data_IF_623765836219
#
_entry.id   IF_623765836219
#
_cell.length_a   1.000
_cell.length_b   1.000
_cell.length_c   1.000
_cell.angle_alpha   90.00
_cell.angle_beta   90.00
_cell.angle_gamma   90.00
#
_symmetry.space_group_name_H-M   'P 1'
#
loop_
_entity.id
_entity.type
_entity.pdbx_description
1 polymer ?
#
# COMPACT_ATOMS: atom_id res chain seq x y z
N UNK A 1 32.61 10.72 -3.69
CA UNK A 1 32.40 10.70 -2.42
C UNK A 1 30.52 9.99 -2.21
N UNK A 2 30.31 11.08 -3.06
CA UNK A 2 28.53 10.29 -3.11
C UNK A 2 28.10 9.27 -3.36
N UNK A 3 28.78 8.90 -4.78
CA UNK A 3 28.37 7.82 -5.25
C UNK A 3 29.25 6.42 -4.04
N UNK A 4 30.16 6.57 -3.76
CA UNK A 4 30.62 5.76 -3.21
C UNK A 4 30.05 5.18 -1.36
N UNK A 5 29.59 6.89 -1.19
CA UNK A 5 28.73 6.46 0.29
C UNK A 5 27.23 5.95 0.00
N UNK A 6 26.42 6.22 -1.40
CA UNK A 6 25.52 5.23 -1.47
C UNK A 6 25.91 3.63 -1.73
N UNK A 7 27.12 3.53 -2.66
CA UNK A 7 27.29 2.38 -2.29
C UNK A 7 27.39 1.10 -1.17
N UNK A 8 27.81 2.02 -0.16
CA UNK A 8 28.34 1.92 1.36
C UNK A 8 26.55 1.86 2.12
N UNK A 9 25.92 2.62 1.79
CA UNK A 9 24.63 2.40 2.17
C UNK A 9 24.03 0.89 1.86
N UNK A 10 23.68 0.60 0.78
CA UNK A 10 23.31 -0.38 -0.02
C UNK A 10 24.05 -1.46 0.03
N UNK A 11 25.68 -1.48 0.33
CA UNK A 11 25.70 -3.14 0.87
C UNK A 11 25.56 -3.36 1.86
N UNK A 12 26.02 -2.53 3.17
CA UNK A 12 25.69 -2.57 4.72
C UNK A 12 24.42 -2.72 4.77
N UNK A 13 23.24 -2.44 3.86
CA UNK A 13 21.92 -2.72 3.87
C UNK A 13 21.01 -3.90 3.56
N UNK A 14 22.05 -4.37 2.72
CA UNK A 14 22.01 -5.21 1.67
C UNK A 14 22.63 -6.77 2.97
N UNK A 15 23.86 -6.72 2.96
CA UNK A 15 24.01 -7.75 4.15
C UNK A 15 23.65 -7.90 4.97
N UNK A 16 23.29 -6.41 6.04
CA UNK A 16 21.99 -6.88 7.11
C UNK A 16 20.89 -7.77 6.58
N UNK A 17 20.00 -6.73 6.05
CA UNK A 17 19.01 -7.68 5.63
C UNK A 17 18.90 -9.30 5.35
N UNK A 18 19.97 -10.17 4.65
CA UNK A 18 20.11 -11.02 4.29
C UNK A 18 20.93 -11.69 5.96
N UNK A 19 21.47 -11.32 6.79
CA UNK A 19 21.56 -12.22 7.97
C UNK A 19 20.49 -11.77 8.77
N UNK A 20 19.18 -10.89 8.25
CA UNK A 20 17.79 -11.40 9.06
C UNK A 20 17.83 -10.04 10.11
N UNK A 21 18.71 -8.85 9.89
CA UNK A 21 18.11 -8.16 11.02
C UNK A 21 17.20 -7.06 9.83
N UNK A 22 16.29 -6.94 11.62
CA UNK A 22 15.13 -6.30 11.05
C UNK A 22 15.69 -4.40 10.37
N UNK A 23 14.84 -4.00 9.16
CA UNK A 23 15.27 -3.08 8.24
C UNK A 23 15.00 -1.64 8.80
N UNK A 24 14.79 -1.73 9.81
CA UNK A 24 14.77 -0.28 10.54
C UNK A 24 16.36 0.08 11.43
N UNK A 25 16.81 -1.61 12.05
CA UNK A 25 17.99 -1.51 12.14
C UNK A 25 18.97 -1.22 11.11
N UNK A 26 18.81 -2.17 10.28
CA UNK A 26 19.40 -2.02 8.77
C UNK A 26 19.90 -0.65 8.60
N UNK A 27 18.69 0.25 8.09
CA UNK A 27 18.70 1.58 7.97
C UNK A 27 19.67 1.76 8.09
N UNK A 28 19.47 2.29 9.76
CA UNK A 28 20.24 3.09 10.72
C UNK A 28 21.57 2.85 11.20
N UNK A 29 22.07 1.31 10.34
CA UNK A 29 23.65 1.20 10.62
C UNK A 29 24.08 1.64 9.29
N UNK A 30 23.45 1.34 7.86
CA UNK A 30 23.98 1.42 7.01
C UNK A 30 24.23 3.19 6.64
N UNK A 31 23.24 3.81 7.14
CA UNK A 31 23.18 5.18 7.15
C UNK A 31 24.64 6.40 8.15
N UNK A 32 24.94 5.28 9.20
CA UNK A 32 25.70 5.53 10.05
C UNK A 32 27.17 5.16 9.54
N UNK A 33 27.05 4.24 8.72
CA UNK A 33 28.57 3.49 8.18
C UNK A 33 29.26 4.67 7.06
N UNK A 34 28.02 4.76 6.59
CA UNK A 34 28.50 5.85 5.26
C UNK A 34 28.61 7.24 5.73
N UNK A 35 28.17 8.06 6.94
CA UNK A 35 28.66 9.44 6.98
C UNK A 35 29.64 9.37 8.08
N UNK A 36 30.04 8.48 8.40
CA UNK A 36 31.66 8.23 9.02
C UNK A 36 32.98 8.48 8.09
N UNK A 37 32.10 8.31 6.99
CA UNK A 37 33.62 8.82 6.05
C UNK A 37 33.82 10.40 6.04
N UNK A 38 32.73 10.70 6.55
CA UNK A 38 32.54 12.58 6.43
C UNK A 38 32.81 13.61 7.72
N UNK A 39 32.24 13.17 8.91
CA UNK A 39 32.23 13.29 10.38
C UNK A 39 32.63 12.12 11.58
N UNK A 40 33.22 12.76 12.56
CA UNK A 40 33.49 12.21 13.64
C UNK A 40 32.42 11.52 14.47
N UNK A 41 32.41 10.18 14.59
CA UNK A 41 31.43 9.08 15.78
C UNK A 41 30.43 9.82 16.31
N UNK A 42 31.39 11.00 17.36
CA UNK A 42 30.22 11.51 18.37
C UNK A 42 29.18 12.64 17.40
N UNK A 43 30.13 13.06 16.20
CA UNK A 43 29.05 13.98 15.67
C UNK A 43 27.89 13.30 14.93
N UNK A 44 28.44 11.80 14.39
CA UNK A 44 27.77 11.27 13.64
C UNK A 44 26.28 10.80 14.41
N UNK A 45 26.38 10.07 15.58
CA UNK A 45 25.54 9.40 16.71
C UNK A 45 25.34 10.18 17.47
N UNK A 46 25.43 11.50 17.90
CA UNK A 46 24.54 12.89 18.24
C UNK A 46 23.59 12.83 17.32
N UNK A 47 23.94 13.10 16.05
CA UNK A 47 23.00 13.61 14.54
C UNK A 47 22.17 12.80 14.78
N UNK A 48 22.45 11.42 14.52
CA UNK A 48 21.46 10.23 14.29
C UNK A 48 20.84 9.96 15.11
N UNK A 49 20.83 10.46 16.64
CA UNK A 49 19.77 10.76 17.75
C UNK A 49 18.67 11.84 17.43
N UNK A 50 19.14 12.66 17.20
CA UNK A 50 18.37 13.99 17.09
C UNK A 50 17.18 14.04 16.05
N UNK A 51 17.80 13.50 14.50
CA UNK A 51 17.13 13.12 13.59
C UNK A 51 16.16 12.07 13.93
N UNK A 52 16.28 11.00 14.38
CA UNK A 52 15.53 9.88 14.91
C UNK A 52 14.70 10.66 15.81
N UNK A 53 14.93 11.12 16.90
CA UNK A 53 13.87 12.00 17.63
C UNK A 53 12.96 13.01 16.65
N UNK A 54 13.93 13.65 15.71
CA UNK A 54 12.79 14.48 15.43
C UNK A 54 11.87 14.08 14.07
N UNK A 55 12.26 13.19 13.86
CA UNK A 55 11.35 12.52 12.60
C UNK A 55 9.96 11.37 13.95
N UNK A 56 10.23 11.12 14.55
CA UNK A 56 9.30 10.46 15.38
C UNK A 56 8.45 11.90 16.42
N UNK A 57 8.71 12.87 16.16
CA UNK A 57 7.96 13.84 17.15
C UNK A 57 7.16 14.51 16.33
N UNK A 58 7.04 13.87 14.55
CA UNK A 58 6.17 14.69 13.57
C UNK A 58 4.39 14.39 14.51
N UNK A 59 3.89 15.15 14.16
CA UNK A 59 2.36 15.51 15.07
C UNK A 59 1.41 14.60 13.89
N UNK A 60 1.77 14.91 12.77
CA UNK A 60 1.13 14.23 11.85
C UNK A 60 1.65 12.56 11.52
N UNK A 61 2.44 11.99 12.11
CA UNK A 61 2.71 10.67 12.33
C UNK A 61 1.74 10.17 13.22
N UNK A 62 0.73 10.39 13.96
CA UNK A 62 -0.08 10.21 14.89
C UNK A 62 -0.98 9.41 13.67
N UNK A 63 -1.48 9.76 12.97
CA UNK A 63 -2.29 9.47 12.13
C UNK A 63 -2.23 7.66 11.92
N UNK A 64 -0.46 7.46 11.84
CA UNK A 64 -0.62 5.95 11.06
C UNK A 64 -0.95 5.03 12.13
N UNK A 65 -0.70 5.54 13.61
CA UNK A 65 -1.12 4.66 14.35
C UNK A 65 -2.91 4.07 15.06
N UNK A 66 -3.27 5.19 14.63
CA UNK A 66 -5.06 5.76 14.61
C UNK A 66 -5.36 4.91 13.29
N UNK A 67 -5.17 4.67 11.97
CA UNK A 67 -5.53 4.50 10.89
C UNK A 67 -5.36 2.48 11.03
N UNK A 68 -4.33 2.40 11.58
CA UNK A 68 -3.89 0.96 12.18
C UNK A 68 -4.58 0.29 12.82
N UNK A 69 -4.91 1.21 14.21
CA UNK A 69 -5.85 1.07 14.80
C UNK A 69 -7.48 0.81 14.64
N UNK A 70 -7.98 1.81 13.77
CA UNK A 70 -8.95 1.36 12.77
C UNK A 70 -9.08 -0.08 11.91
N UNK A 71 -8.38 -0.10 10.95
CA UNK A 71 -8.34 -0.80 10.59
C UNK A 71 -7.90 -2.74 11.03
N UNK A 72 -7.40 -2.79 12.30
CA UNK A 72 -7.47 -3.65 12.89
C UNK A 72 -9.04 -4.38 13.93
N UNK A 73 -9.34 -3.25 14.02
CA UNK A 73 -11.04 -2.86 14.95
C UNK A 73 -12.06 -3.47 13.47
N UNK A 74 -11.41 -3.27 12.68
CA UNK A 74 -12.32 -3.11 11.47
C UNK A 74 -12.20 -4.37 10.98
N UNK A 75 -11.05 -5.18 11.00
CA UNK A 75 -10.69 -6.19 10.57
C UNK A 75 -11.65 -7.58 11.28
N UNK A 76 -11.39 -7.64 12.48
CA UNK A 76 -12.35 -8.44 13.43
C UNK A 76 -13.55 -8.05 13.71
N UNK A 77 -13.79 -7.16 13.40
CA UNK A 77 -15.58 -6.60 12.96
C UNK A 77 -16.59 -7.13 12.89
N UNK A 78 -16.33 -8.09 11.37
CA UNK A 78 -17.03 -8.63 10.78
C UNK A 78 -17.75 -7.86 9.62
N UNK A 79 -17.08 -6.73 9.13
CA UNK A 79 -17.30 -5.70 8.11
C UNK A 79 -16.72 -6.20 6.86
N UNK A 80 -15.52 -7.15 7.31
CA UNK A 80 -15.16 -7.84 5.45
C UNK A 80 -15.97 -9.04 4.99
N UNK A 81 -17.11 -9.79 5.88
CA UNK A 81 -18.34 -10.38 5.37
C UNK A 81 -19.62 -9.74 4.78
N UNK A 82 -19.86 -8.58 5.30
CA UNK A 82 -20.80 -7.59 4.50
C UNK A 82 -20.30 -6.90 3.36
N UNK A 83 -19.02 -6.76 2.99
CA UNK A 83 -18.73 -5.99 2.43
C UNK A 83 -18.63 -7.30 0.96
N UNK A 84 -18.47 -8.58 1.13
CA UNK A 84 -18.64 -9.59 0.19
C UNK A 84 -19.63 -9.89 -0.11
N UNK A 85 -20.26 -10.05 0.50
CA UNK A 85 -21.97 -9.91 0.33
C UNK A 85 -22.69 -8.97 -0.50
N UNK A 86 -22.15 -7.85 -0.12
CA UNK A 86 -22.45 -6.36 -1.23
C UNK A 86 -21.87 -6.47 -2.33
N UNK A 87 -20.42 -6.62 -2.38
CA UNK A 87 -19.71 -6.65 -3.83
C UNK A 87 -20.53 -8.09 -4.75
N UNK A 88 -20.50 -9.40 -3.72
CA UNK A 88 -21.16 -9.96 -4.55
C UNK A 88 -22.88 -10.02 -5.09
N UNK A 89 -23.41 -9.51 -4.35
CA UNK A 89 -25.07 -8.81 -4.89
C UNK A 89 -24.55 -8.06 -6.03
N UNK A 90 -23.95 -7.23 -6.64
CA UNK A 90 -23.60 -5.90 -7.65
C UNK A 90 -22.84 -7.34 -8.64
N UNK A 91 -21.57 -7.80 -8.35
CA UNK A 91 -21.26 -8.54 -9.51
C UNK A 91 -21.42 -9.68 -9.72
N UNK A 92 -22.10 -10.49 -9.37
CA UNK A 92 -21.72 -11.67 -8.97
C UNK A 92 -22.32 -12.57 -10.32
N UNK A 93 -22.85 -11.88 -11.27
CA UNK A 93 -23.62 -12.10 -12.32
C UNK A 93 -22.26 -12.25 -13.57
N UNK A 94 -21.59 -11.77 -13.26
CA UNK A 94 -20.36 -11.94 -14.26
C UNK A 94 -19.63 -13.61 -13.88
N UNK A 95 -19.04 -13.58 -15.17
CA UNK A 95 -17.83 -15.16 -15.38
C UNK A 95 -17.20 -14.87 -14.31
N UNK A 96 -16.84 -15.84 -13.37
CA UNK A 96 -16.01 -16.18 -12.39
C UNK A 96 -16.34 -14.77 -10.94
N UNK A 97 -17.78 -15.54 -10.76
CA UNK A 97 -18.78 -14.38 -9.60
C UNK A 97 -17.78 -14.67 -8.21
N UNK A 98 -16.84 -15.31 -7.85
CA UNK A 98 -16.29 -14.73 -6.79
C UNK A 98 -14.95 -14.50 -7.27
N UNK A 99 -14.24 -14.43 -8.40
CA UNK A 99 -13.18 -14.03 -8.46
C UNK A 99 -13.12 -12.53 -8.62
N UNK A 100 -14.46 -11.81 -8.99
CA UNK A 100 -14.39 -10.79 -9.47
C UNK A 100 -15.18 -9.88 -8.04
N UNK A 101 -15.80 -10.82 -7.45
CA UNK A 101 -16.03 -10.67 -5.97
C UNK A 101 -14.73 -10.13 -5.02
N UNK A 102 -13.98 -10.76 -5.05
CA UNK A 102 -12.96 -11.39 -4.09
C UNK A 102 -11.91 -9.73 -4.98
N UNK A 103 -11.70 -9.72 -5.91
CA UNK A 103 -11.35 -8.18 -6.30
C UNK A 103 -11.93 -7.04 -5.90
N UNK A 104 -13.35 -6.81 -6.40
CA UNK A 104 -14.27 -5.38 -5.85
C UNK A 104 -13.97 -5.64 -4.05
N UNK A 105 -14.43 -6.91 -3.07
CA UNK A 105 -14.48 -6.84 -1.91
C UNK A 105 -12.90 -6.11 -1.61
N UNK A 106 -11.57 -6.93 -1.84
CA UNK A 106 -10.28 -6.13 -1.44
C UNK A 106 -10.12 -4.63 -2.02
N UNK A 107 -10.17 -4.13 -2.79
CA UNK A 107 -10.53 -2.54 -3.05
C UNK A 107 -11.30 -1.89 -2.01
N UNK A 108 -12.64 -2.33 -1.86
CA UNK A 108 -13.48 -1.60 -0.69
C UNK A 108 -12.81 -1.77 0.73
N UNK A 109 -12.47 -2.98 0.94
CA UNK A 109 -11.99 -3.43 2.48
C UNK A 109 -10.39 -3.06 2.41
N UNK A 110 -9.91 -2.90 1.59
CA UNK A 110 -8.49 -2.48 1.61
C UNK A 110 -8.58 -1.10 1.52
N UNK A 111 -9.60 -0.23 0.94
CA UNK A 111 -9.49 1.28 1.09
C UNK A 111 -10.09 1.23 2.68
N UNK A 112 -10.71 0.80 3.46
CA UNK A 112 -10.98 0.66 4.75
C UNK A 112 -9.72 0.17 5.79
N UNK A 113 -8.88 -0.89 5.46
CA UNK A 113 -7.64 -1.23 6.63
C UNK A 113 -6.40 -0.39 5.80
N UNK A 114 -6.54 -0.20 5.02
CA UNK A 114 -4.96 0.16 4.52
C UNK A 114 -3.69 -0.50 4.45
N UNK A 115 -3.61 -1.95 4.06
CA UNK A 115 -2.95 -2.70 4.51
C UNK A 115 -3.26 -4.24 3.34
N UNK A 116 -2.58 -4.16 2.34
CA UNK A 116 -2.63 -5.63 1.52
C UNK A 116 -2.67 -6.62 2.18
N UNK A 117 -2.15 -6.78 2.88
CA UNK A 117 -1.83 -7.87 3.71
C UNK A 117 -3.18 -8.96 4.59
N UNK A 118 -3.71 -7.57 5.64
CA UNK A 118 -4.71 -7.44 6.22
C UNK A 118 -6.02 -7.86 5.24
N UNK A 119 -6.17 -7.19 3.87
CA UNK A 119 -7.16 -7.46 2.85
C UNK A 119 -6.96 -8.98 2.41
N UNK A 120 -6.03 -9.29 1.90
CA UNK A 120 -5.53 -10.89 1.84
C UNK A 120 -6.26 -11.63 2.50
N UNK A 121 -5.68 -11.57 3.87
CA UNK A 121 -6.23 -12.46 4.94
C UNK A 121 -7.62 -12.11 5.20
N UNK A 122 -8.03 -10.94 5.19
CA UNK A 122 -10.00 -11.04 5.36
C UNK A 122 -10.37 -11.40 4.58
N UNK A 123 -10.19 -10.90 3.45
CA UNK A 123 -11.04 -11.49 2.31
C UNK A 123 -11.15 -12.76 1.33
N UNK A 124 -9.76 -13.11 1.63
CA UNK A 124 -8.89 -14.47 1.07
C UNK A 124 -9.92 -15.41 1.83
N UNK A 125 -9.70 -15.11 2.90
CA UNK A 125 -10.32 -16.91 4.27
C UNK A 125 -11.89 -16.59 3.86
N UNK A 126 -12.93 -15.55 3.40
CA UNK A 126 -14.52 -15.09 3.22
C UNK A 126 -14.39 -15.79 1.96
N UNK A 127 -13.63 -15.84 0.45
CA UNK A 127 -13.71 -16.13 -0.67
C UNK A 127 -13.83 -17.35 -0.41
N UNK A 128 -12.57 -18.17 0.12
CA UNK A 128 -12.37 -19.65 -0.24
C UNK A 128 -13.18 -20.56 0.00
N UNK A 129 -14.42 -20.64 1.47
CA UNK A 129 -15.06 -21.45 1.58
C UNK A 129 -15.95 -21.64 0.54
N UNK A 130 -16.77 -20.25 -0.16
CA UNK A 130 -17.57 -20.60 -1.02
C UNK A 130 -16.92 -21.18 -2.38
N UNK A 131 -15.51 -20.92 -2.81
CA UNK A 131 -14.74 -21.21 -4.08
C UNK A 131 -14.47 -22.51 -3.45
N UNK A 132 -14.13 -23.16 -2.68
CA UNK A 132 -13.69 -24.61 -2.71
C UNK A 132 -15.03 -25.53 -2.70
N UNK A 133 -16.36 -24.78 -2.11
CA UNK A 133 -17.98 -25.59 -2.66
C UNK A 133 -17.76 -25.05 -3.58
N UNK A 134 -17.71 -24.34 -4.98
CA UNK A 134 -17.98 -24.06 -6.09
C UNK A 134 -16.81 -24.87 -7.08
N UNK A 135 -15.44 -25.74 -6.71
CA UNK A 135 -14.54 -26.05 -7.23
C UNK A 135 -14.09 -25.39 -8.27
N UNK A 136 -13.66 -23.90 -7.47
CA UNK A 136 -12.48 -22.96 -8.03
C UNK A 136 -11.25 -23.79 -7.73
N UNK A 137 -9.94 -23.54 -8.64
CA UNK A 137 -8.97 -23.74 -8.16
C UNK A 137 -8.29 -23.02 -7.15
N UNK A 138 -8.09 -23.43 -6.25
CA UNK A 138 -7.31 -23.21 -4.96
C UNK A 138 -5.93 -21.75 -5.49
N UNK A 139 -5.29 -22.52 -6.60
CA UNK A 139 -3.79 -21.27 -7.16
C UNK A 139 -4.51 -19.92 -7.81
N UNK A 140 -5.99 -20.35 -8.78
CA UNK A 140 -6.55 -19.07 -9.55
C UNK A 140 -6.68 -17.87 -8.31
N UNK A 141 -8.07 -18.47 -7.62
CA UNK A 141 -8.01 -17.62 -5.98
C UNK A 141 -7.26 -17.02 -5.19
N UNK A 142 -5.92 -17.66 -4.78
CA UNK A 142 -5.23 -17.32 -4.29
C UNK A 142 -4.11 -16.34 -4.96
N UNK A 143 -4.05 -16.19 -6.18
CA UNK A 143 -3.44 -15.28 -7.26
C UNK A 143 -4.17 -14.22 -7.42
N UNK A 144 -5.85 -14.43 -7.65
CA UNK A 144 -6.70 -13.07 -7.35
C UNK A 144 -6.59 -12.24 -6.40
N UNK A 145 -6.91 -12.92 -5.06
CA UNK A 145 -6.82 -12.60 -3.66
C UNK A 145 -5.34 -11.43 -3.38
N UNK A 146 -4.04 -12.82 -3.45
CA UNK A 146 -2.81 -11.89 -3.62
C UNK A 146 -2.99 -10.45 -4.28
N UNK A 147 -3.01 -10.94 -5.66
CA UNK A 147 -2.60 -9.55 -6.66
C UNK A 147 -3.88 -8.26 -6.46
N UNK A 148 -5.32 -8.46 -6.06
CA UNK A 148 -6.24 -7.50 -6.14
C UNK A 148 -5.66 -7.14 -4.35
N UNK A 149 -5.30 -7.65 -3.27
CA UNK A 149 -5.34 -6.82 -2.31
C UNK A 149 -4.78 -5.74 -2.45
N UNK A 150 -3.68 -5.79 -3.27
CA UNK A 150 -2.85 -4.36 -2.73
C UNK A 150 -3.48 -2.93 -3.70
N UNK A 151 -4.69 -3.30 -4.21
CA UNK A 151 -5.64 -2.07 -4.46
C UNK A 151 -5.97 -1.19 -3.28
N UNK A 152 -5.68 -1.97 -2.03
CA UNK A 152 -6.58 -0.89 -1.05
C UNK A 152 -4.81 -0.11 -0.47
N UNK A 153 -3.45 -0.15 -0.89
CA UNK A 153 -3.06 0.58 -0.63
C UNK A 153 -2.61 1.88 -1.51
N UNK A 154 -3.53 2.02 -2.81
CA UNK A 154 -3.43 2.69 -3.28
C UNK A 154 -4.77 3.52 -3.32
N UNK A 155 -6.16 2.63 -2.98
CA UNK A 155 -7.69 3.89 -2.61
C UNK A 155 -7.70 3.96 -1.39
N UNK A 156 -7.93 5.42 -0.92
CA UNK A 156 -7.90 6.04 0.22
C UNK A 156 -8.82 5.52 1.16
N UNK A 157 -8.69 5.38 2.44
CA UNK A 157 -7.49 5.60 3.59
C UNK A 157 -6.35 4.87 2.64
N UNK A 158 -5.02 5.44 2.91
CA UNK A 158 -3.89 4.62 2.73
C UNK A 158 -2.56 5.12 3.96
N UNK A 159 -2.44 4.20 4.56
CA UNK A 159 -1.01 4.02 5.28
C UNK A 159 -0.09 4.18 4.42
N UNK A 160 -0.17 3.98 3.04
CA UNK A 160 1.50 3.97 2.54
C UNK A 160 1.41 5.73 1.98
N UNK A 161 0.62 6.32 1.20
CA UNK A 161 0.63 7.77 0.99
C UNK A 161 0.65 8.71 2.01
N UNK A 162 0.09 7.98 3.88
CA UNK A 162 0.67 8.96 4.24
C UNK A 162 2.03 9.02 4.78
N UNK A 163 2.18 7.67 4.31
CA UNK A 163 3.88 6.78 4.86
C UNK A 163 4.43 8.50 3.64
N UNK A 164 4.60 8.35 2.53
CA UNK A 164 4.76 9.34 1.37
C UNK A 164 4.73 10.22 1.91
N UNK A 165 3.65 11.09 2.29
CA UNK A 165 3.17 12.52 2.64
C UNK A 165 4.53 13.01 3.26
N UNK A 166 4.72 12.18 4.51
CA UNK A 166 5.27 12.78 5.47
C UNK A 166 7.15 12.30 4.98
N UNK A 167 7.90 11.30 4.30
CA UNK A 167 8.93 11.01 3.80
C UNK A 167 9.16 12.39 2.70
N UNK A 168 8.23 12.59 1.82
CA UNK A 168 8.34 14.02 0.91
C UNK A 168 8.20 15.40 1.39
N UNK A 169 8.61 15.62 2.39
CA UNK A 169 8.26 16.48 3.25
C UNK A 169 6.99 17.47 3.59
N UNK A 170 6.17 16.67 3.53
CA UNK A 170 4.94 17.28 3.79
C UNK A 170 3.95 17.27 2.33
N UNK A 171 4.10 16.40 1.60
CA UNK A 171 2.97 16.53 0.38
C UNK A 171 1.46 16.16 0.55
N UNK A 172 0.71 17.47 0.51
CA UNK A 172 -0.90 17.29 1.77
C UNK A 172 -1.34 15.73 1.09
N UNK A 173 -1.81 15.32 2.35
CA UNK A 173 -2.69 13.99 2.61
C UNK A 173 -3.55 13.87 1.68
N UNK A 174 -4.44 14.84 1.83
CA UNK A 174 -6.02 15.06 1.15
C UNK A 174 -5.61 15.74 -0.41
N UNK A 175 -4.86 15.87 -0.88
CA UNK A 175 -4.43 15.52 -2.39
C UNK A 175 -3.62 14.22 -2.86
N UNK A 176 -3.04 13.76 -1.86
CA UNK A 176 -2.57 12.53 -2.31
C UNK A 176 -3.98 11.15 -1.95
N UNK A 177 -4.46 11.33 -1.14
CA UNK A 177 -5.60 10.86 -1.15
C UNK A 177 -6.62 10.90 -2.50
N UNK A 178 -6.82 12.19 -2.86
CA UNK A 178 -7.51 12.34 -3.86
C UNK A 178 -6.88 11.61 -5.25
N UNK A 179 -5.34 11.94 -5.63
CA UNK A 179 -4.99 11.11 -6.65
C UNK A 179 -5.12 9.36 -6.49
N UNK A 180 -4.97 8.94 -5.33
CA UNK A 180 -5.01 7.46 -5.03
C UNK A 180 -6.27 6.81 -5.81
N UNK A 181 -7.32 7.18 -6.06
CA UNK A 181 -8.51 7.01 -6.62
C UNK A 181 -8.67 6.19 -7.93
N UNK A 182 -7.97 7.41 -8.98
CA UNK A 182 -7.56 7.07 -9.97
C UNK A 182 -6.98 5.29 -10.44
N UNK A 183 -5.35 5.77 -9.61
CA UNK A 183 -4.53 4.55 -9.69
C UNK A 183 -5.28 3.35 -9.35
N UNK A 184 -5.86 3.55 -8.26
CA UNK A 184 -6.26 2.12 -7.30
C UNK A 184 -7.38 1.20 -8.29
N UNK A 185 -8.21 2.42 -8.77
CA UNK A 185 -9.53 1.57 -10.13
C UNK A 185 -8.83 1.26 -11.22
N UNK A 186 -7.83 1.68 -11.60
CA UNK A 186 -6.68 0.59 -13.00
C UNK A 186 -6.71 0.02 -12.09
N UNK A 187 -5.84 0.01 -11.02
CA UNK A 187 -5.26 -1.66 -10.46
C UNK A 187 -6.77 -2.41 -10.42
N UNK A 188 -7.45 -2.34 -9.88
CA UNK A 188 -8.74 -3.34 -9.65
C UNK A 188 -9.73 -3.18 -10.97
N UNK A 189 -9.68 -2.77 -11.79
CA UNK A 189 -9.62 -2.59 -13.21
C UNK A 189 -8.81 -3.77 -14.47
N UNK A 190 -7.94 -3.85 -13.79
CA UNK A 190 -6.51 -4.81 -14.35
C UNK A 190 -6.82 -5.90 -13.80
N UNK A 191 -6.65 -6.14 -12.56
CA UNK A 191 -7.14 -7.18 -11.77
C UNK A 191 -8.44 -7.82 -12.38
N UNK A 192 -9.71 -7.41 -12.86
CA UNK A 192 -10.77 -7.65 -12.95
C UNK A 192 -10.86 -8.41 -14.42
N UNK A 193 -10.16 -7.69 -15.53
CA UNK A 193 -10.35 -8.27 -16.32
C UNK A 193 -9.17 -9.39 -16.65
N UNK A 194 -8.45 -9.63 -15.94
CA UNK A 194 -7.81 -10.86 -15.72
C UNK A 194 -8.31 -12.07 -15.05
N UNK A 195 -9.16 -11.56 -13.85
CA UNK A 195 -9.87 -12.80 -13.29
C UNK A 195 -11.51 -13.08 -14.36
N UNK A 196 -11.64 -11.94 -15.48
CA UNK A 196 -12.98 -12.38 -16.08
C UNK A 196 -12.32 -13.43 -17.29
N UNK A 197 -10.95 -13.42 -17.91
CA UNK A 197 -10.53 -13.63 -18.90
C UNK A 197 -9.29 -15.57 -17.91
N UNK A 198 -9.14 -15.30 -16.97
CA UNK A 198 -9.46 -16.59 -16.28
C UNK A 198 -10.62 -17.41 -15.58
N UNK A 199 -11.14 -17.00 -15.97
CA UNK A 199 -12.63 -17.08 -15.41
C UNK A 199 -13.30 -17.97 -16.93
N UNK A 200 -13.24 -17.11 -17.68
CA UNK A 200 -13.92 -17.69 -19.14
C UNK A 200 -13.02 -18.73 -19.63
N UNK A 201 -11.81 -19.16 -19.27
CA UNK A 201 -10.44 -19.68 -20.14
C UNK A 201 -11.31 -21.05 -19.12
N UNK A 202 -11.59 -20.71 -17.88
CA UNK A 202 -11.70 -21.93 -16.83
C UNK A 202 -12.75 -22.52 -16.72
N UNK A 203 -14.14 -21.96 -17.66
CA UNK A 203 -15.48 -22.14 -17.50
C UNK A 203 -16.32 -21.77 -16.20
N UNK A 204 -15.44 -20.86 -15.01
CA UNK A 204 -16.33 -20.41 -13.95
C UNK A 204 -17.44 -19.48 -14.49
N UNK A 205 -18.67 -20.28 -14.17
CA UNK A 205 -20.06 -19.34 -14.30
C UNK A 205 -20.22 -18.21 -13.29
N UNK A 206 -21.10 -17.26 -13.50
CA UNK A 206 -21.77 -16.38 -12.36
C UNK A 206 -22.21 -16.97 -11.64
N UNK A 207 -23.30 -16.39 -11.06
CA UNK A 207 -24.34 -17.26 -9.92
C UNK A 207 -25.47 -17.30 -10.99
N UNK A 208 -26.07 -18.29 -11.03
CA UNK A 208 -27.48 -18.49 -11.56
C UNK A 208 -28.65 -17.38 -11.51
N UNK A 209 -29.74 -17.30 -12.17
CA UNK A 209 -30.78 -16.56 -12.02
C UNK A 209 -31.02 -15.30 -12.12
N UNK A 210 -31.88 -15.02 -12.56
CA UNK A 210 -31.87 -13.26 -12.46
C UNK A 210 -31.11 -11.94 -11.54
N UNK A 211 -30.96 -10.89 -11.82
CA UNK A 211 -30.13 -9.94 -10.82
C UNK A 211 -31.43 -9.48 -9.97
N UNK A 212 -31.38 -10.03 -8.52
CA UNK A 212 -31.94 -9.56 -7.25
C UNK A 212 -31.88 -8.16 -6.88
N UNK A 213 -32.75 -7.36 -7.09
CA UNK A 213 -32.75 -6.15 -6.78
C UNK A 213 -33.09 -5.96 -5.47
N UNK A 214 -34.12 -6.82 -4.80
CA UNK A 214 -34.62 -7.22 -3.31
C UNK A 214 -33.24 -7.58 -2.35
N UNK A 215 -32.72 -8.24 -2.77
CA UNK A 215 -31.23 -8.82 -2.28
C UNK A 215 -30.31 -7.79 -2.11
N UNK A 216 -29.96 -6.43 -3.34
CA UNK A 216 -29.32 -5.87 -3.33
C UNK A 216 -29.16 -4.86 -2.78
N UNK A 217 -30.56 -4.24 -2.15
CA UNK A 217 -31.17 -3.47 -1.21
C UNK A 217 -30.58 -3.67 0.20
N UNK A 218 -31.17 -5.10 0.30
CA UNK A 218 -30.69 -5.81 1.72
C UNK A 218 -28.92 -5.45 1.82
N UNK A 219 -28.09 -6.23 1.08
CA UNK A 219 -27.08 -6.30 1.14
C UNK A 219 -26.20 -4.80 1.14
N UNK A 220 -26.75 -3.63 0.51
CA UNK A 220 -26.37 -2.45 0.55
C UNK A 220 -27.06 -1.65 1.94
N UNK A 221 -27.83 -2.04 2.45
CA UNK A 221 -28.23 -1.62 3.87
C UNK A 221 -27.40 -2.02 4.79
N UNK A 222 -26.92 -3.39 4.78
CA UNK A 222 -26.23 -3.79 5.65
C UNK A 222 -24.74 -3.46 5.27
N UNK A 223 -24.03 -3.27 4.01
CA UNK A 223 -22.46 -2.79 3.98
C UNK A 223 -22.92 -0.96 4.42
N UNK A 224 -23.89 -0.25 4.64
CA UNK A 224 -24.03 1.15 4.06
C UNK A 224 -23.21 1.75 5.56
N UNK A 225 -23.11 1.26 6.87
CA UNK A 225 -22.57 1.60 7.97
C UNK A 225 -20.93 1.54 7.66
N UNK A 226 -20.36 0.33 7.30
CA UNK A 226 -18.96 0.39 6.62
C UNK A 226 -18.61 0.72 4.94
N UNK A 227 -19.35 1.58 4.83
CA UNK A 227 -19.06 2.55 3.36
C UNK A 227 -19.15 3.47 3.94
N UNK A 228 -20.15 4.18 4.94
CA UNK A 228 -19.92 5.27 5.32
C UNK A 228 -19.01 6.03 6.53
N UNK A 229 -18.18 5.30 6.82
CA UNK A 229 -16.88 5.19 6.95
C UNK A 229 -16.03 6.09 6.60
N UNK A 230 -15.82 5.64 4.95
CA UNK A 230 -15.08 5.84 4.00
C UNK A 230 -15.84 7.30 3.74
N UNK A 231 -16.69 7.43 3.82
CA UNK A 231 -17.19 9.01 3.09
C UNK A 231 -17.39 9.71 4.02
N UNK A 232 -17.10 9.36 5.46
CA UNK A 232 -17.10 10.76 6.23
C UNK A 232 -15.75 10.69 6.85
N UNK A 233 -14.78 9.99 6.67
CA UNK A 233 -13.19 10.22 6.90
C UNK A 233 -12.83 10.92 5.57
N UNK A 234 -12.77 10.26 4.75
CA UNK A 234 -12.76 10.90 3.34
C UNK A 234 -13.46 12.36 2.98
N UNK A 235 -14.46 12.14 3.14
CA UNK A 235 -15.16 13.65 2.86
C UNK A 235 -14.98 14.48 3.67
N UNK A 236 -14.29 14.32 5.02
CA UNK A 236 -14.21 15.23 6.27
C UNK A 236 -12.92 15.70 5.84
N UNK A 237 -11.90 14.88 5.61
CA UNK A 237 -10.48 15.11 5.21
C UNK A 237 -10.70 16.03 3.90
N UNK A 238 -11.38 15.87 2.78
CA UNK A 238 -11.30 16.77 1.60
C UNK A 238 -11.69 17.74 1.66
N UNK A 239 -13.13 17.62 2.28
CA UNK A 239 -13.87 18.95 2.64
C UNK A 239 -13.31 20.06 4.14
N UNK A 240 -11.99 19.91 3.99
CA UNK A 240 -11.55 20.47 5.35
C UNK A 240 -11.97 20.47 6.82
N UNK A 241 -12.64 19.85 6.77
CA UNK A 241 -13.63 19.80 8.01
C UNK A 241 -12.53 18.99 9.33
N UNK A 242 -11.44 18.33 9.09
CA UNK A 242 -10.68 17.70 9.63
C UNK A 242 -8.96 17.25 9.11
N UNK A 243 -7.97 17.34 9.55
CA UNK A 243 -6.96 16.78 9.47
C UNK A 243 -6.86 15.12 9.08
N UNK A 244 -6.01 14.78 8.54
CA UNK A 244 -5.46 13.63 8.31
C UNK A 244 -5.24 13.26 9.88
N UNK A 245 -5.03 13.38 10.66
CA UNK A 245 -4.88 12.85 12.01
C UNK A 245 -6.15 12.68 12.85
N UNK A 246 -7.32 13.90 13.01
CA UNK A 246 -7.99 14.15 13.09
C UNK A 246 -9.36 13.15 12.83
N UNK A 247 -9.45 12.36 11.02
CA UNK A 247 -9.87 11.85 10.90
C UNK A 247 -9.55 10.48 10.84
N UNK A 248 -8.42 10.63 11.12
CA UNK A 248 -7.71 8.90 11.96
C UNK A 248 -8.67 8.28 12.88
N UNK A 249 -8.53 9.23 14.12
CA UNK A 249 -9.40 9.47 15.48
C UNK A 249 -10.69 9.35 15.14
N UNK A 250 -11.66 9.64 14.43
CA UNK A 250 -13.02 9.71 13.86
C UNK A 250 -13.10 8.13 13.29
N UNK A 251 -12.41 8.02 12.50
CA UNK A 251 -11.72 6.16 12.10
C UNK A 251 -11.97 5.30 12.87
N UNK A 252 -11.21 5.25 14.35
CA UNK A 252 -11.41 4.48 15.36
C UNK A 252 -12.36 4.70 16.20
N UNK A 253 -12.84 5.63 16.22
CA UNK A 253 -14.22 5.98 17.38
C UNK A 253 -15.50 5.19 16.80
N UNK A 254 -15.98 5.55 15.44
CA UNK A 254 -16.63 4.77 14.31
C UNK A 254 -16.50 3.42 13.84
N UNK A 255 -15.02 2.77 14.09
CA UNK A 255 -14.82 1.51 13.73
C UNK A 255 -15.12 0.74 15.19
N UNK A 256 -15.37 1.23 15.87
CA UNK A 256 -15.21 0.49 17.52
C UNK A 256 -17.12 0.60 17.92
N UNK A 257 -17.59 1.33 17.98
CA UNK A 257 -19.18 1.66 17.76
C UNK A 257 -19.78 0.79 16.62
N UNK A 258 -19.13 0.41 15.28
CA UNK A 258 -19.55 -0.80 14.24
C UNK A 258 -19.54 -1.75 14.98
N UNK A 259 -18.30 -2.18 15.73
CA UNK A 259 -17.74 -3.55 16.25
C UNK A 259 -18.47 -3.87 17.53
N UNK A 260 -19.22 -2.96 18.18
CA UNK A 260 -19.44 -3.09 19.52
C UNK A 260 -21.58 -3.27 18.68
N UNK A 261 -21.55 -2.14 17.99
CA UNK A 261 -23.02 -2.56 17.33
C UNK A 261 -23.20 -3.51 16.86
N UNK A 262 -22.21 -4.18 16.13
CA UNK A 262 -22.23 -6.09 15.41
C UNK A 262 -21.81 -6.90 16.44
N UNK A 263 -21.67 -6.59 17.43
CA UNK A 263 -21.27 -7.52 18.74
C UNK A 263 -20.04 -8.52 18.24
N UNK A 264 -19.20 -8.45 17.65
CA UNK A 264 -17.86 -8.87 16.76
C UNK A 264 -16.44 -8.85 17.79
N UNK A 265 -16.76 -7.98 18.64
CA UNK A 265 -15.58 -7.78 19.04
C UNK A 265 -15.95 -7.84 21.40
N UNK A 266 -15.28 -8.24 21.78
CA UNK A 266 -15.95 -8.35 23.13
C UNK A 266 -14.09 -7.85 23.86
N UNK A 267 -14.29 -7.29 25.34
CA UNK A 267 -12.96 -7.00 25.93
C UNK A 267 -12.06 -7.25 25.76
N UNK A 268 -11.41 -8.75 25.62
CA UNK A 268 -11.04 -9.09 25.60
C UNK A 268 -10.14 -9.62 24.13
N UNK A 269 -10.80 -9.38 22.94
CA UNK A 269 -10.64 -9.30 21.61
C UNK A 269 -10.21 -8.11 21.58
N UNK A 270 -10.99 -6.79 22.25
CA UNK A 270 -10.41 -5.26 21.73
C UNK A 270 -9.13 -5.32 22.63
N UNK A 271 -8.80 -5.64 23.83
CA UNK A 271 -7.75 -5.69 24.22
C UNK A 271 -6.01 -6.34 23.45
N UNK A 272 -6.64 -7.58 22.73
CA UNK A 272 -5.41 -7.74 22.04
C UNK A 272 -5.75 -7.13 20.76
N UNK A 273 -6.41 -6.65 20.39
CA UNK A 273 -6.57 -5.22 19.16
C UNK A 273 -5.62 -4.56 19.04
N UNK A 274 -5.74 -3.80 20.44
CA UNK A 274 -4.95 -2.87 20.79
C UNK A 274 -3.22 -3.38 21.11
N UNK A 275 -3.29 -4.09 21.59
CA UNK A 275 -1.77 -4.52 21.92
C UNK A 275 -1.25 -4.51 20.37
N UNK A 276 -1.98 -5.42 19.51
CA UNK A 276 -0.83 -5.78 18.36
C UNK A 276 -1.16 -4.38 17.20
N UNK A 277 -1.98 -3.82 17.30
CA UNK A 277 -1.84 -2.57 16.50
C UNK A 277 -1.04 -1.28 17.74
N UNK A 278 -0.51 -1.42 18.75
CA UNK A 278 0.64 -0.85 19.31
C UNK A 278 1.64 -1.08 19.18
N UNK A 279 2.18 -2.53 18.70
CA UNK A 279 3.05 -2.82 18.35
C UNK A 279 3.73 -2.56 16.63
N UNK A 280 2.59 -2.89 15.69
CA UNK A 280 2.77 -2.59 14.57
C UNK A 280 3.21 -0.87 14.28
N UNK A 281 2.56 -0.08 14.94
CA UNK A 281 2.59 1.29 15.42
C UNK A 281 3.99 1.77 15.49
N UNK A 282 4.39 1.59 17.21
CA UNK A 282 6.09 1.43 17.16
C UNK A 282 7.03 0.97 16.36
N UNK A 283 6.60 -0.26 15.08
CA UNK A 283 8.17 -0.50 14.28
C UNK A 283 7.63 0.60 13.67
N UNK A 284 6.64 1.13 12.97
CA UNK A 284 6.47 1.93 11.85
C UNK A 284 7.01 3.39 12.35
N UNK A 285 6.87 3.85 13.82
CA UNK A 285 6.92 4.99 14.01
C UNK A 285 8.66 5.03 14.13
N UNK A 286 8.87 4.01 14.92
CA UNK A 286 10.56 4.04 15.00
C UNK A 286 11.24 3.94 13.46
N UNK A 287 10.67 3.22 12.42
CA UNK A 287 11.26 3.49 11.22
C UNK A 287 11.27 4.46 10.47
N UNK A 288 10.07 5.26 10.61
CA UNK A 288 10.40 6.57 10.29
C UNK A 288 11.20 7.18 10.94
N UNK A 289 11.23 7.52 12.17
CA UNK A 289 12.27 8.04 12.94
C UNK A 289 13.81 7.95 12.42
N UNK A 290 13.97 6.65 12.50
CA UNK A 290 15.46 5.98 11.70
C UNK A 290 15.99 6.48 9.88
N UNK A 291 14.32 6.48 9.18
CA UNK A 291 14.83 7.10 7.97
C UNK A 291 14.92 8.36 7.78
N UNK A 292 14.52 9.13 8.65
CA UNK A 292 14.99 10.30 8.65
C UNK A 292 16.75 10.49 8.99
N UNK A 293 17.35 9.48 9.47
CA UNK A 293 18.77 9.98 9.14
C UNK A 293 19.36 9.34 8.20
N UNK A 294 18.39 8.37 7.30
CA UNK A 294 19.35 8.28 6.15
C UNK A 294 18.58 9.19 4.73
N UNK A 295 17.70 9.99 5.66
CA UNK A 295 17.42 11.34 4.37
C UNK A 295 18.39 12.08 4.70
N UNK A 296 18.65 12.33 5.61
CA UNK A 296 19.57 13.44 6.12
C UNK A 296 21.00 13.19 5.68
N UNK A 297 21.38 12.31 5.63
CA UNK A 297 22.62 11.30 4.95
C UNK A 297 22.90 11.59 3.67
N UNK A 298 22.10 10.93 2.79
CA UNK A 298 21.58 11.33 1.40
C UNK A 298 21.74 12.77 0.80
N UNK A 299 21.04 13.75 1.45
CA UNK A 299 20.87 15.32 1.37
C UNK A 299 22.57 15.70 1.81
N UNK A 300 23.14 15.40 3.15
CA UNK A 300 24.58 15.93 3.65
C UNK A 300 25.91 15.55 2.49
N UNK A 301 25.42 14.11 1.79
CA UNK A 301 26.69 13.47 0.80
C UNK A 301 26.05 13.66 -0.27
N UNK A 302 24.98 14.60 -1.20
CA UNK A 302 24.81 15.00 -2.09
C UNK A 302 24.39 13.68 -3.25
N UNK A 303 24.19 12.64 -2.71
CA UNK A 303 23.39 11.23 -2.96
C UNK A 303 22.48 11.73 -4.01
N UNK A 304 21.54 12.27 -4.15
CA UNK A 304 20.58 12.37 -4.81
C UNK A 304 20.97 13.59 -6.36
N UNK A 305 21.71 14.79 -5.80
CA UNK A 305 22.47 15.19 -7.69
C UNK A 305 23.46 14.07 -8.16
N UNK A 306 24.15 13.13 -7.48
CA UNK A 306 25.00 12.48 -7.94
C UNK A 306 24.36 11.02 -8.82
N UNK A 307 23.13 11.01 -7.91
CA UNK A 307 22.40 9.88 -8.77
C UNK A 307 21.55 10.10 -10.29
N UNK A 308 21.46 12.00 -9.74
CA UNK A 308 20.77 12.37 -10.98
C UNK A 308 21.88 12.44 -12.35
N UNK A 309 22.71 12.95 -11.94
CA UNK A 309 23.95 13.37 -12.66
C UNK A 309 24.41 11.74 -13.70
N UNK A 310 24.18 10.77 -12.82
CA UNK A 310 24.54 9.23 -13.47
C UNK A 310 23.36 8.98 -14.46
N UNK A 311 22.47 9.42 -14.17
CA UNK A 311 20.98 8.87 -14.92
C UNK A 311 20.74 9.66 -16.05
N UNK A 312 21.27 11.03 -16.30
CA UNK A 312 21.17 12.33 -16.94
C UNK A 312 22.76 12.33 -17.68
N UNK A 313 23.75 11.25 -17.14
CA UNK A 313 24.97 10.36 -18.13
C UNK A 313 24.41 9.64 -19.14
N UNK A 314 23.29 8.93 -18.97
CA UNK A 314 22.83 7.68 -19.44
C UNK A 314 21.76 8.21 -20.53
N UNK A 315 21.29 9.26 -20.31
CA UNK A 315 19.89 9.28 -21.17
C UNK A 315 19.48 11.01 -20.72
N UNK A 316 19.36 12.23 -21.22
CA UNK A 316 18.66 12.84 -21.75
C UNK A 316 17.37 13.11 -22.16
N UNK A 317 16.48 11.66 -21.97
CA UNK A 317 14.94 11.48 -22.21
C UNK A 317 14.54 11.10 -21.18
N UNK A 318 13.90 11.92 -19.93
CA UNK A 318 12.72 11.79 -19.17
C UNK A 318 12.12 10.57 -19.01
N UNK A 319 11.75 9.95 -20.10
CA UNK A 319 10.77 9.31 -19.97
C UNK A 319 12.06 7.60 -19.45
N UNK A 320 12.97 7.59 -20.51
CA UNK A 320 13.42 6.40 -20.22
C UNK A 320 13.90 5.98 -18.44
N UNK A 321 14.80 7.71 -18.40
CA UNK A 321 15.04 7.99 -16.45
C UNK A 321 13.71 7.63 -15.87
N UNK A 322 12.06 7.79 -15.99
CA UNK A 322 11.38 7.11 -15.66
C UNK A 322 10.89 5.31 -15.27
N UNK A 323 11.58 4.98 -16.68
CA UNK A 323 11.39 3.79 -17.11
C UNK A 323 12.49 2.87 -15.70
N UNK A 324 13.83 3.36 -15.93
CA UNK A 324 14.79 3.03 -15.46
C UNK A 324 14.06 2.84 -13.79
N UNK A 325 13.78 4.15 -13.44
CA UNK A 325 13.62 3.86 -11.60
C UNK A 325 12.40 3.56 -11.72
N UNK A 326 11.47 2.86 -12.23
CA UNK A 326 10.17 1.64 -12.08
C UNK A 326 11.14 0.45 -12.23
N UNK A 327 11.75 -0.05 -12.66
CA UNK A 327 12.69 -1.19 -12.77
C UNK A 327 13.42 -0.87 -11.62
N UNK A 328 14.19 -0.10 -11.15
CA UNK A 328 14.89 -0.10 -10.02
C UNK A 328 13.32 -0.18 -8.50
N UNK A 329 12.70 0.56 -8.58
CA UNK A 329 11.45 0.14 -8.01
C UNK A 329 10.83 -0.60 -7.78
N UNK A 330 10.98 -1.61 -9.01
CA UNK A 330 10.11 -3.18 -8.55
C UNK A 330 10.94 -4.04 -7.88
N UNK A 331 12.33 -3.78 -8.86
CA UNK A 331 13.31 -4.81 -8.18
C UNK A 331 13.58 -4.58 -6.71
N UNK A 332 13.71 -3.59 -5.96
CA UNK A 332 13.52 -3.32 -4.87
C UNK A 332 12.38 -4.03 -4.00
N UNK A 333 11.30 -3.52 -4.58
CA UNK A 333 9.78 -3.74 -4.43
C UNK A 333 9.93 -5.51 -3.12
N UNK A 334 10.71 -6.50 -4.58
CA UNK A 334 10.38 -7.38 -3.96
C UNK A 334 11.27 -7.77 -2.82
N UNK A 335 12.47 -7.36 -2.35
CA UNK A 335 12.81 -7.86 -1.17
C UNK A 335 12.28 -6.81 0.18
N UNK A 336 11.75 -5.75 -0.24
CA UNK A 336 11.25 -4.92 1.20
C UNK A 336 9.90 -4.49 0.94
N UNK A 337 9.20 -4.25 2.40
CA UNK A 337 7.80 -4.02 2.55
C UNK A 337 7.66 -2.24 1.67
N UNK A 338 6.36 -2.08 1.57
CA UNK A 338 6.18 -0.90 1.08
C UNK A 338 6.46 0.07 2.00
N UNK A 339 6.21 0.26 3.48
CA UNK A 339 7.03 1.57 3.94
C UNK A 339 7.81 1.37 4.04
N UNK A 340 9.38 0.63 4.08
CA UNK A 340 10.63 1.29 4.48
C UNK A 340 10.95 1.41 2.95
N UNK A 341 10.40 0.99 1.61
CA UNK A 341 10.78 1.47 0.30
C UNK A 341 10.64 2.85 -0.21
N UNK A 342 9.21 2.88 0.45
CA UNK A 342 8.98 4.64 0.52
C UNK A 342 9.77 5.71 1.03
N UNK A 343 10.00 5.26 2.31
CA UNK A 343 11.19 6.15 3.12
C UNK A 343 12.74 6.07 3.01
N UNK A 344 12.87 5.06 1.82
CA UNK A 344 14.44 4.96 1.13
C UNK A 344 14.07 5.81 -0.21
N UNK A 345 13.35 5.41 -1.23
CA UNK A 345 13.42 5.79 -2.41
C UNK A 345 12.48 7.45 -2.49
N UNK A 346 12.30 7.60 -1.46
CA UNK A 346 11.38 9.38 -1.21
C UNK A 346 12.62 10.24 -1.76
N UNK A 347 13.29 10.37 -0.54
CA UNK A 347 15.01 11.06 -0.75
C UNK A 347 15.61 11.04 -1.98
N UNK A 348 15.60 10.00 -2.97
CA UNK A 348 16.50 9.55 -3.42
C UNK A 348 16.15 10.03 -4.76
N UNK A 349 14.86 9.91 -5.06
CA UNK A 349 14.15 10.07 -6.37
C UNK A 349 12.74 11.43 -6.27
N UNK A 350 12.62 11.70 -5.58
CA UNK A 350 11.51 12.60 -5.49
C UNK A 350 12.21 14.05 -6.10
N UNK A 351 13.76 14.40 -5.43
CA UNK A 351 14.52 15.43 -6.46
C UNK A 351 14.82 15.18 -8.07
N UNK A 352 14.94 14.54 -8.07
CA UNK A 352 15.11 13.53 -9.45
C UNK A 352 13.89 13.66 -10.30
N UNK A 353 13.02 13.68 -9.88
CA UNK A 353 11.40 13.60 -10.69
C UNK A 353 10.78 14.91 -10.81
N UNK A 354 11.06 16.26 -9.24
CA UNK A 354 11.19 17.50 -9.52
C UNK A 354 12.14 18.35 -10.68
N UNK A 355 13.30 17.83 -10.71
CA UNK A 355 13.92 18.54 -11.74
C UNK A 355 13.56 18.66 -13.38
N UNK A 356 12.85 17.73 -13.09
CA UNK A 356 11.73 17.26 -15.05
C UNK A 356 10.63 17.74 -14.65
N UNK A 357 10.34 18.59 -13.92
CA UNK A 357 9.09 19.37 -13.34
C UNK A 357 7.84 18.42 -13.12
N UNK A 358 8.33 17.21 -12.60
CA UNK A 358 7.28 16.06 -12.25
C UNK A 358 6.52 16.61 -10.60
N UNK A 359 4.86 16.70 -10.67
CA UNK A 359 4.49 16.99 -9.26
C UNK A 359 5.14 15.90 -8.30
N UNK A 360 5.21 16.06 -6.82
CA UNK A 360 5.45 15.82 -5.73
C UNK A 360 4.28 14.37 -5.67
N UNK A 361 2.81 14.84 -5.98
CA UNK A 361 1.79 13.65 -5.98
C UNK A 361 1.76 12.67 -7.21
N UNK A 362 2.44 13.26 -8.28
CA UNK A 362 2.50 12.26 -9.20
C UNK A 362 3.27 10.88 -9.19
N UNK A 363 4.92 11.08 -8.53
CA UNK A 363 5.91 10.63 -8.01
C UNK A 363 4.94 9.80 -7.11
N UNK A 364 4.55 9.96 -6.10
CA UNK A 364 4.22 9.85 -5.10
C UNK A 364 3.35 8.32 -5.77
N UNK A 365 2.34 8.41 -6.23
CA UNK A 365 1.72 7.28 -6.86
C UNK A 365 2.45 6.60 -7.51
N UNK A 366 3.51 6.71 -8.60
CA UNK A 366 4.28 6.24 -8.95
C UNK A 366 4.99 5.30 -8.49
N UNK A 367 5.61 5.80 -7.50
CA UNK A 367 6.32 5.27 -6.20
C UNK A 367 5.76 3.98 -5.02
N UNK A 368 4.38 4.14 -4.81
CA UNK A 368 3.82 3.52 -4.22
C UNK A 368 2.83 2.50 -5.07
N UNK A 369 2.39 2.46 -6.40
CA UNK A 369 2.11 1.58 -7.49
C UNK A 369 3.05 0.27 -7.62
N UNK A 370 4.76 0.79 -7.97
CA UNK A 370 5.37 0.05 -8.35
C UNK A 370 5.75 -1.24 -6.70
N UNK A 371 5.62 -0.39 -5.50
CA UNK A 371 5.86 -1.05 -4.21
C UNK A 371 4.87 -2.41 -4.33
N UNK A 372 3.52 -1.39 -4.56
CA UNK A 372 2.58 -2.43 -4.99
C UNK A 372 2.68 -3.77 -5.43
N UNK A 373 3.34 -3.67 -6.61
CA UNK A 373 3.82 -4.80 -7.57
C UNK A 373 4.52 -5.81 -7.28
N UNK A 374 5.83 -4.95 -6.24
CA UNK A 374 6.89 -5.79 -5.32
C UNK A 374 5.97 -6.43 -4.41
N UNK A 375 5.58 -6.03 -3.78
CA UNK A 375 4.27 -6.42 -2.55
C UNK A 375 3.52 -8.30 -3.00
N UNK A 376 3.55 -8.26 -3.87
CA UNK A 376 3.03 -9.64 -4.64
C UNK A 376 3.88 -10.16 -5.31
N UNK A 377 5.11 -10.10 -5.37
CA UNK A 377 6.02 -10.35 -6.19
C UNK A 377 7.34 -11.13 -5.62
N UNK A 378 7.42 -12.31 -5.48
CA UNK A 378 8.77 -13.19 -4.98
C UNK A 378 10.25 -12.35 -5.05
N UNK A 379 10.68 -12.19 -4.09
CA UNK A 379 11.18 -13.71 -2.99
C UNK A 379 10.29 -12.99 -1.43
N UNK A 380 9.71 -12.05 -1.42
CA UNK A 380 9.76 -11.66 -0.14
C UNK A 380 7.96 -11.20 -0.12
N UNK A 381 7.43 -10.45 -0.80
CA UNK A 381 6.07 -10.69 -1.66
C UNK A 381 5.00 -10.43 -0.54
N UNK A 382 4.80 -10.20 0.51
CA UNK A 382 4.29 -9.93 1.76
C UNK A 382 2.90 -10.36 1.63
N UNK A 383 1.72 -9.66 0.47
CA UNK A 383 0.23 -9.98 0.01
C UNK A 383 0.42 -11.05 -0.68
N UNK A 384 1.45 -11.57 -1.15
CA UNK A 384 1.67 -12.99 -2.20
C UNK A 384 1.26 -14.29 -1.29
N UNK A 385 2.23 -13.82 -0.41
CA UNK A 385 2.61 -15.42 0.74
C UNK A 385 1.58 -15.18 1.58
N UNK A 386 0.48 -14.46 1.72
CA UNK A 386 -0.90 -14.48 3.03
C UNK A 386 -1.63 -15.23 1.97
N UNK A 387 -2.02 -14.71 0.99
CA UNK A 387 -2.80 -14.91 0.06
C UNK A 387 -2.45 -16.44 -0.52
N UNK A 388 -1.20 -16.75 -0.50
CA UNK A 388 -0.68 -18.80 -0.69
C UNK A 388 -1.45 -19.49 0.51
N UNK A 389 -0.85 -18.61 1.51
CA UNK A 389 -1.50 -19.41 3.16
C UNK A 389 -3.14 -19.50 3.32
N UNK A 390 -3.05 -18.55 2.64
CA UNK A 390 -4.68 -18.44 2.79
C UNK A 390 -5.81 -19.37 2.27
N UNK A 391 -5.45 -19.42 0.61
CA UNK A 391 -5.31 -20.23 -0.55
C UNK A 391 -5.18 -21.72 -0.27
N UNK A 392 -4.06 -21.82 1.24
CA UNK A 392 -3.34 -23.37 1.36
C UNK A 392 -3.15 -24.32 0.25
N UNK A 393 -2.25 -23.37 -0.54
CA UNK A 393 -1.70 -23.56 -2.18
C UNK A 393 -0.23 -23.15 -1.97
N UNK A 394 0.56 -23.57 -2.96
CA UNK A 394 1.73 -23.19 -3.09
C UNK A 394 2.01 -22.18 -4.57
N UNK A 395 3.20 -21.64 -3.89
CA UNK A 395 4.05 -20.24 -4.61
C UNK A 395 4.05 -21.12 -6.31
N UNK A 396 4.53 -22.20 -6.28
CA UNK A 396 4.54 -22.79 -8.18
C UNK A 396 3.27 -22.75 -8.60
N UNK A 397 2.38 -23.28 -7.74
CA UNK A 397 0.97 -23.30 -8.56
C UNK A 397 0.80 -22.19 -8.72
N UNK A 398 0.42 -20.91 -8.17
CA UNK A 398 0.02 -19.54 -8.51
C UNK A 398 1.06 -18.76 -8.98
N UNK A 399 2.24 -19.00 -9.46
CA UNK A 399 3.04 -18.43 -10.15
C UNK A 399 2.37 -18.12 -12.13
N UNK A 400 1.97 -19.04 -11.74
CA UNK A 400 1.11 -19.10 -13.91
C UNK A 400 0.15 -18.43 -14.08
N UNK A 401 -0.89 -18.23 -12.91
CA UNK A 401 -1.76 -17.56 -12.98
C UNK A 401 -1.38 -16.29 -12.38
N UNK A 402 -0.37 -15.68 -11.43
CA UNK A 402 0.28 -14.18 -11.00
C UNK A 402 1.24 -13.75 -12.61
N UNK A 403 1.85 -14.12 -12.91
CA UNK A 403 1.97 -13.61 -14.74
C UNK A 403 1.38 -13.05 -15.54
N UNK A 404 -0.26 -13.66 -15.37
CA UNK A 404 -1.40 -12.59 -16.35
C UNK A 404 -1.36 -11.45 -15.37
N UNK A 405 -1.56 -11.23 -14.24
CA UNK A 405 -1.77 -10.00 -13.14
C UNK A 405 -0.64 -9.13 -13.42
N UNK A 406 0.36 -9.60 -14.19
CA UNK A 406 1.72 -8.67 -13.89
C UNK A 406 1.58 -7.84 -14.64
N UNK A 407 1.56 -8.57 -15.97
CA UNK A 407 1.26 -8.07 -17.46
C UNK A 407 0.46 -6.76 -17.14
N UNK A 408 -1.10 -7.11 -16.94
CA UNK A 408 -1.89 -6.18 -16.71
C UNK A 408 -1.61 -5.44 -15.77
N UNK A 409 -1.24 -5.26 -14.30
CA UNK A 409 -0.89 -4.14 -13.62
C UNK A 409 0.18 -3.40 -14.01
N UNK A 410 1.41 -3.71 -14.50
CA UNK A 410 2.31 -3.28 -14.97
C UNK A 410 1.82 -2.71 -16.23
N UNK A 411 1.20 -2.76 -17.16
CA UNK A 411 0.57 -1.97 -18.16
C UNK A 411 -0.26 -0.48 -17.13
N UNK A 412 -0.91 -0.98 -16.14
CA UNK A 412 -1.48 0.48 -15.85
C UNK A 412 -0.32 0.62 -15.09
N UNK A 413 0.35 0.89 -14.12
CA UNK A 413 2.07 1.13 -13.94
C UNK A 413 2.32 1.98 -15.04
N UNK A 414 2.15 1.86 -16.15
CA UNK A 414 2.92 2.56 -17.25
C UNK A 414 1.91 4.17 -17.69
N UNK A 415 0.30 3.65 -17.64
CA UNK A 415 -0.65 4.33 -17.64
C UNK A 415 -0.06 5.72 -16.49
N UNK A 416 -0.15 5.42 -15.00
CA UNK A 416 0.32 6.14 -13.87
C UNK A 416 1.53 7.10 -14.10
N UNK A 417 2.54 6.20 -15.31
CA UNK A 417 3.95 6.82 -15.08
C UNK A 417 4.07 8.20 -15.80
N UNK A 418 3.41 7.24 -17.20
CA UNK A 418 3.38 8.42 -18.47
C UNK A 418 2.32 9.56 -18.35
N UNK A 419 1.61 8.99 -18.28
CA UNK A 419 -0.08 9.95 -18.10
C UNK A 419 -0.23 10.70 -16.47
N UNK A 420 0.30 12.12 -16.62
CA UNK A 420 0.03 12.67 -15.25
C UNK A 420 -1.33 13.14 -14.62
N UNK A 421 -1.96 13.26 -15.60
CA UNK A 421 -3.62 13.20 -15.74
C UNK A 421 -3.74 12.18 -14.51
N UNK A 422 -3.66 10.51 -14.80
CA UNK A 422 -4.19 10.04 -13.85
C UNK A 422 -3.71 10.11 -12.59
N UNK A 423 -3.16 10.46 -11.94
CA UNK A 423 -2.55 11.07 -11.02
C UNK A 423 -3.00 12.39 -9.96
N UNK A 424 -2.83 13.57 -11.47
CA UNK A 424 -3.01 15.01 -10.70
C UNK A 424 -4.49 15.26 -10.95
N UNK A 425 -5.26 14.90 -12.23
CA UNK A 425 -6.65 15.24 -12.51
C UNK A 425 -7.87 15.39 -11.51
N UNK A 426 -7.96 14.35 -10.63
CA UNK A 426 -8.88 14.37 -9.25
C UNK A 426 -8.61 15.45 -8.61
N UNK A 427 -7.37 15.73 -7.59
CA UNK A 427 -6.52 16.82 -6.71
C UNK A 427 -7.08 17.51 -7.68
N UNK A 428 -6.67 18.26 -9.07
CA UNK A 428 -6.53 20.01 -10.11
C UNK A 428 -7.99 19.94 -9.67
N UNK A 429 -9.20 19.31 -10.14
CA UNK A 429 -10.45 19.37 -9.92
C UNK A 429 -10.96 19.70 -8.76
N UNK A 430 -10.93 18.80 -7.95
CA UNK A 430 -11.21 19.90 -6.70
C UNK A 430 -10.34 20.53 -5.43
N UNK A 431 -9.08 21.81 -6.24
CA UNK A 431 -8.53 22.96 -5.56
C UNK A 431 -7.47 22.25 -4.81
N UNK A 432 -7.05 20.93 -4.65
CA UNK A 432 -6.06 20.53 -3.81
C UNK A 432 -4.86 20.31 -4.23
N UNK A 433 -4.45 20.93 -5.96
CA UNK A 433 -3.07 21.19 -6.30
C UNK A 433 -2.97 22.62 -6.76
#
# INVERSE_FOLDING_TARGET
MAIQALLVILAVLLVLLFLGVPISYAIAVSSLTAILSSIDLNVAVLTAAQRTFVGMSKFSLTAIPFFILAGNIMNQGGIAKRLVDFVMAILGKLPGALLVTNIGTNALFGAISGSASAAAAAVGSMIRDGADEQGYDPAVTAATNAASSCSGLLIPPSNALITYSLASGGTSVAALFMAGYIPGIIWALCCCVVGVLLAVKLGYKGTPGKFDWKNLGVCTLRALPSLSLIIVVIGGIIGGVFSATEGSAIAVVYALVLAFCYRSINLKSLWKIIVDSAKMSGMVVFLVGVSNILGWVMAFLQIPDAVAALLLGLTNNKYIILLIMNVILLVSGTFMDVTPAILIFTPLFLPICQSFGMSTIQFGLILVYNLCIGNITPPVGNALFVGIKVGRTSLSKVMPYMLMYYVAIIAGLLLVTFIPAVSTALPQAMGLM
#
